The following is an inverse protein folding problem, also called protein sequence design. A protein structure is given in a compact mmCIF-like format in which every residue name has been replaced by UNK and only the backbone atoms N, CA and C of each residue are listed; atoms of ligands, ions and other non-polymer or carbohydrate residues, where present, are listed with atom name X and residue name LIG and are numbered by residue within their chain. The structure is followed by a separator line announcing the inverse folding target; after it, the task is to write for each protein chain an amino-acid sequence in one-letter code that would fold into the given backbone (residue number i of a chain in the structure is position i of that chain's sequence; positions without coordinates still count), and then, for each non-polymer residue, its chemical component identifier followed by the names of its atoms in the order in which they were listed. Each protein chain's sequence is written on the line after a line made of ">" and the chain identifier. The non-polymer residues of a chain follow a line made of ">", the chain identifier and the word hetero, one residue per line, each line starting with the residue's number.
data_IF_670060526806
#
_entry.id   IF_670060526806
#
_cell.length_a   1.000
_cell.length_b   1.000
_cell.length_c   1.000
_cell.angle_alpha   90.00
_cell.angle_beta   90.00
_cell.angle_gamma   90.00
#
_symmetry.space_group_name_H-M   'P 1'
#
loop_
_entity.id
_entity.type
_entity.pdbx_description
1 polymer ?
#
# COMPACT_ATOMS: atom_id res chain seq x y z
N UNK A 1 21.43 -10.25 -22.14
CA UNK A 1 21.22 -10.89 -20.54
C UNK A 1 19.45 -10.60 -20.40
N UNK A 2 19.02 -12.07 -20.55
CA UNK A 2 17.48 -11.77 -20.24
C UNK A 2 16.89 -11.97 -18.68
N UNK A 3 16.51 -11.00 -18.05
CA UNK A 3 16.66 -10.71 -16.80
C UNK A 3 15.76 -11.96 -16.60
N UNK A 4 16.02 -13.08 -15.85
CA UNK A 4 15.50 -14.23 -14.73
C UNK A 4 14.21 -13.72 -14.58
N UNK A 5 13.26 -14.51 -15.51
CA UNK A 5 11.50 -14.22 -14.90
C UNK A 5 11.28 -14.30 -13.68
N UNK A 6 10.59 -13.63 -12.95
CA UNK A 6 10.67 -13.31 -11.34
C UNK A 6 10.07 -14.58 -11.01
N UNK A 7 10.48 -15.28 -10.32
CA UNK A 7 10.09 -16.79 -9.37
C UNK A 7 9.31 -15.90 -8.42
N UNK A 8 7.94 -15.68 -8.15
CA UNK A 8 6.95 -15.88 -6.90
C UNK A 8 7.15 -16.90 -6.25
N UNK A 9 7.49 -18.00 -6.54
CA UNK A 9 7.62 -19.16 -5.75
C UNK A 9 8.93 -19.27 -4.77
N UNK A 10 9.49 -18.55 -5.48
CA UNK A 10 11.16 -18.30 -4.30
C UNK A 10 11.12 -17.04 -3.50
N UNK A 11 10.08 -16.11 -3.91
CA UNK A 11 9.93 -14.69 -3.22
C UNK A 11 9.14 -14.93 -2.04
N UNK A 12 8.06 -15.57 -2.59
CA UNK A 12 6.79 -15.96 -1.74
C UNK A 12 6.35 -17.58 -1.41
N UNK A 13 6.89 -18.32 -1.47
CA UNK A 13 6.59 -19.68 -1.23
C UNK A 13 6.17 -20.10 0.08
N UNK A 14 7.29 -19.41 0.96
CA UNK A 14 7.32 -19.66 2.46
C UNK A 14 5.65 -18.96 3.06
N UNK A 15 4.97 -18.64 2.20
CA UNK A 15 3.50 -18.00 2.93
C UNK A 15 2.59 -19.15 2.46
N UNK A 16 2.87 -19.87 1.39
CA UNK A 16 2.06 -21.42 1.49
C UNK A 16 1.76 -22.40 2.23
N UNK A 17 3.34 -22.14 2.96
CA UNK A 17 3.25 -23.03 4.49
C UNK A 17 2.58 -22.21 5.81
N UNK A 18 3.00 -20.91 5.56
CA UNK A 18 2.53 -20.24 6.67
C UNK A 18 0.89 -19.82 7.12
N UNK A 19 0.43 -19.93 5.72
CA UNK A 19 -1.11 -19.69 5.88
C UNK A 19 -1.92 -20.85 4.86
N UNK A 20 -1.52 -21.83 4.56
CA UNK A 20 -2.01 -22.77 3.56
C UNK A 20 -2.20 -22.18 2.14
N UNK A 21 -2.34 -22.75 1.27
CA UNK A 21 -2.41 -22.10 -0.12
C UNK A 21 -3.65 -21.69 -0.50
N UNK A 22 -5.03 -21.70 0.19
CA UNK A 22 -5.90 -21.24 -0.16
C UNK A 22 -5.73 -19.25 0.64
N UNK A 23 -4.90 -19.59 1.73
CA UNK A 23 -5.26 -18.29 2.54
C UNK A 23 -3.70 -17.24 1.62
N UNK A 24 -2.83 -18.23 1.20
CA UNK A 24 -1.68 -17.24 0.17
C UNK A 24 -2.65 -17.05 -0.59
N UNK A 25 -3.77 -17.66 -1.58
CA UNK A 25 -3.96 -17.35 -2.62
C UNK A 25 -5.30 -15.74 -2.48
N UNK A 26 -5.24 -16.29 -1.58
CA UNK A 26 -6.65 -14.96 -1.07
C UNK A 26 -5.64 -13.62 -0.54
N UNK A 27 -4.69 -13.72 0.01
CA UNK A 27 -3.51 -12.48 0.10
C UNK A 27 -3.09 -12.25 -1.79
N UNK A 28 -2.48 -12.97 -1.83
CA UNK A 28 -2.30 -12.75 -3.89
C UNK A 28 -3.35 -12.14 -4.69
N UNK A 29 -4.72 -12.14 -4.32
CA UNK A 29 -5.71 -11.88 -4.84
C UNK A 29 -6.32 -10.15 -4.15
N UNK A 30 -5.96 -10.15 -2.86
CA UNK A 30 -6.60 -9.44 -2.48
C UNK A 30 -5.87 -7.82 -3.01
N UNK A 31 -7.11 -6.89 -2.30
CA UNK A 31 -6.84 -5.35 -2.99
C UNK A 31 -6.35 -4.24 -1.39
N UNK A 32 -5.70 -4.35 -1.16
CA UNK A 32 -5.24 -2.94 -0.07
C UNK A 32 -5.19 -1.30 -0.12
N UNK A 33 -6.16 -0.71 0.07
CA UNK A 33 -5.69 0.61 -0.02
C UNK A 33 -4.91 1.26 1.08
N UNK A 34 -3.98 2.24 1.12
CA UNK A 34 -3.02 2.23 2.42
C UNK A 34 -3.44 4.20 2.12
N UNK A 35 -3.79 4.36 3.11
CA UNK A 35 -4.18 6.19 3.08
C UNK A 35 -3.20 6.61 4.02
N UNK A 36 -2.28 7.31 3.43
CA UNK A 36 -0.73 8.14 4.27
C UNK A 36 0.06 7.18 4.14
N UNK A 37 1.00 7.96 3.01
CA UNK A 37 1.99 7.19 2.76
C UNK A 37 3.62 7.94 3.64
N UNK A 38 3.18 8.11 4.90
CA UNK A 38 4.68 8.53 5.67
C UNK A 38 5.30 7.48 6.51
N UNK A 39 5.47 7.68 7.78
CA UNK A 39 6.34 7.02 8.74
C UNK A 39 6.16 5.95 9.28
N UNK A 40 4.59 5.49 8.87
CA UNK A 40 3.62 4.55 9.34
C UNK A 40 3.01 3.74 8.23
N UNK A 41 2.47 4.76 6.98
CA UNK A 41 1.92 3.80 6.12
C UNK A 41 3.02 3.57 5.09
N UNK A 42 4.16 3.71 5.17
CA UNK A 42 4.86 3.63 3.83
C UNK A 42 6.17 1.53 4.05
N UNK A 43 5.57 2.02 5.40
CA UNK A 43 6.23 0.66 6.27
C UNK A 43 5.42 -0.65 5.80
N UNK A 44 4.25 -0.07 6.23
CA UNK A 44 2.67 -0.90 6.50
C UNK A 44 2.44 -0.94 4.71
N UNK A 45 2.97 -0.28 3.50
CA UNK A 45 2.78 -0.46 2.16
C UNK A 45 3.91 -1.96 1.49
N UNK A 46 5.13 -1.50 2.22
CA UNK A 46 6.10 -2.27 1.96
C UNK A 46 6.02 -3.61 2.68
N UNK A 47 5.38 -4.29 3.70
CA UNK A 47 5.41 -5.21 4.56
C UNK A 47 3.95 -5.82 3.70
N UNK A 48 2.48 -5.36 3.59
CA UNK A 48 1.74 -5.87 2.34
C UNK A 48 2.55 -6.69 1.38
N UNK A 49 3.49 -5.49 0.35
CA UNK A 49 4.28 -5.72 -0.61
C UNK A 49 5.02 -7.54 -0.69
N UNK A 50 5.39 -7.37 0.40
CA UNK A 50 6.22 -8.49 1.00
C UNK A 50 5.46 -9.49 1.29
N UNK A 51 4.76 -9.11 1.56
CA UNK A 51 3.27 -10.31 2.07
C UNK A 51 2.79 -11.18 0.63
N UNK A 52 3.39 -10.76 -0.22
CA UNK A 52 2.84 -11.02 -1.95
C UNK A 52 1.14 -10.61 -2.26
N UNK A 53 0.72 -9.63 -1.44
CA UNK A 53 -0.58 -8.69 -1.82
C UNK A 53 -0.44 -8.49 -2.86
N UNK A 54 -1.92 -8.67 -4.02
CA UNK A 54 -1.48 -8.74 -5.66
C UNK A 54 -2.15 -7.12 -6.04
N UNK A 55 -2.42 -6.30 -5.05
CA UNK A 55 -3.12 -5.11 -5.67
C UNK A 55 -2.67 -4.14 -4.26
N UNK A 56 -2.29 -3.18 -4.25
CA UNK A 56 -1.97 -2.13 -3.78
C UNK A 56 -2.86 -0.29 -4.29
N UNK A 57 -3.55 0.12 -3.61
CA UNK A 57 -3.74 1.71 -4.01
C UNK A 57 -3.04 2.59 -2.76
N UNK A 58 -2.37 3.24 -2.95
CA UNK A 58 -1.25 4.57 -2.17
C UNK A 58 -2.24 5.61 -2.60
N UNK A 59 -2.65 6.30 -1.50
CA UNK A 59 -3.22 7.72 -0.73
C UNK A 59 -2.75 8.47 -0.38
N UNK A 60 -1.96 9.78 -0.95
CA UNK A 60 -1.12 10.61 -0.37
C UNK A 60 -0.65 11.91 -1.13
N UNK A 61 -0.72 12.91 -0.77
CA UNK A 61 -0.86 14.55 -1.70
C UNK A 61 0.96 14.52 -1.60
N UNK A 62 1.76 14.10 -1.02
CA UNK A 62 3.06 14.74 -0.20
C UNK A 62 3.75 14.21 -1.28
N UNK A 63 5.46 14.99 -1.20
CA UNK A 63 6.56 14.61 -1.84
C UNK A 63 7.66 14.20 -0.28
N UNK A 64 8.66 13.47 -1.05
CA UNK A 64 9.62 13.47 -0.49
C UNK A 64 10.34 14.52 -0.29
N UNK A 65 10.29 14.80 1.25
CA UNK A 65 11.38 15.56 2.03
C UNK A 65 12.44 14.64 2.53
N UNK A 66 13.52 15.64 2.81
CA UNK A 66 14.76 15.35 3.70
C UNK A 66 14.35 14.71 5.26
N UNK A 67 13.43 15.59 5.82
CA UNK A 67 13.26 15.71 7.09
C UNK A 67 12.59 13.96 7.05
N UNK A 68 12.12 13.25 6.30
CA UNK A 68 11.24 12.04 5.83
C UNK A 68 12.45 10.73 5.93
N UNK A 69 13.58 10.80 5.87
CA UNK A 69 14.77 10.30 6.22
C UNK A 69 14.70 9.17 7.19
N UNK A 70 14.38 9.55 8.46
CA UNK A 70 15.04 9.40 9.12
C UNK A 70 14.10 8.10 9.91
N UNK A 71 12.70 7.92 8.91
CA UNK A 71 12.04 7.38 9.70
C UNK A 71 10.62 6.92 8.30
N UNK A 72 10.32 7.00 7.44
CA UNK A 72 9.91 6.54 5.79
C UNK A 72 10.71 5.63 4.97
N UNK A 73 10.42 4.35 4.99
CA UNK A 73 11.28 3.43 3.82
C UNK A 73 11.28 3.89 2.72
N UNK A 74 10.68 4.59 1.88
CA UNK A 74 11.11 5.64 0.63
C UNK A 74 11.73 6.46 0.68
N UNK A 75 11.80 7.32 1.53
CA UNK A 75 12.61 8.25 1.70
C UNK A 75 14.24 7.62 1.28
N UNK A 76 14.74 8.66 -0.03
CA UNK A 76 16.45 8.07 0.20
C UNK A 76 16.67 9.52 -0.43
N UNK A 77 17.91 9.61 -0.39
CA UNK A 77 18.45 10.86 -1.47
C UNK A 77 18.30 10.88 -2.73
N UNK A 78 18.16 9.89 -3.65
CA UNK A 78 17.52 9.49 -5.04
C UNK A 78 16.03 10.07 -4.71
N UNK A 79 15.39 9.85 -4.11
CA UNK A 79 13.54 10.11 -4.28
C UNK A 79 13.27 11.59 -3.65
N UNK A 80 14.15 12.38 -3.12
CA UNK A 80 14.08 13.46 -2.54
C UNK A 80 13.18 14.31 -3.73
N UNK A 81 12.34 14.98 -3.51
CA UNK A 81 11.28 15.57 -4.23
C UNK A 81 10.28 14.53 -4.99
N UNK A 82 10.27 13.31 -5.11
CA UNK A 82 9.49 13.10 -5.93
C UNK A 82 8.39 12.72 -4.96
N UNK A 83 6.86 12.79 -5.57
CA UNK A 83 5.87 12.03 -4.93
C UNK A 83 5.85 10.85 -4.24
N UNK A 84 5.48 10.90 -2.71
CA UNK A 84 5.58 9.85 -1.31
C UNK A 84 5.07 8.24 -2.66
N UNK A 85 3.75 8.46 -3.10
CA UNK A 85 3.56 7.26 -3.86
C UNK A 85 3.74 6.50 -5.28
N UNK A 86 4.40 7.82 -5.74
CA UNK A 86 5.63 7.14 -6.92
C UNK A 86 6.46 6.56 -6.52
N UNK A 87 7.44 6.96 -5.37
CA UNK A 87 8.54 6.52 -4.85
C UNK A 87 8.54 4.92 -4.37
N UNK A 88 7.34 5.01 -3.37
CA UNK A 88 6.98 3.85 -2.84
C UNK A 88 6.62 2.16 -4.11
N UNK A 89 5.80 3.10 -5.10
CA UNK A 89 5.32 2.44 -6.14
C UNK A 89 6.89 2.02 -6.68
N UNK A 90 7.69 2.43 -6.76
CA UNK A 90 8.63 2.00 -7.52
C UNK A 90 10.22 1.00 -6.54
N UNK A 91 9.70 1.26 -5.28
CA UNK A 91 10.55 0.34 -4.05
C UNK A 91 9.64 -0.76 -4.65
N UNK A 92 7.92 -0.94 -4.54
CA UNK A 92 7.68 -2.18 -4.35
C UNK A 92 7.42 -2.97 -5.35
N UNK A 93 8.00 -2.58 -6.72
CA UNK A 93 8.15 -2.50 -8.16
C UNK A 93 9.66 -3.82 -7.93
N UNK A 94 10.66 -3.35 -7.28
CA UNK A 94 12.04 -3.99 -7.12
C UNK A 94 11.42 -5.19 -5.61
N UNK A 95 10.63 -4.93 -5.09
CA UNK A 95 10.55 -6.02 -3.90
C UNK A 95 9.28 -7.03 -4.64
N UNK A 96 8.08 -6.73 -5.11
CA UNK A 96 7.00 -7.39 -5.83
C UNK A 96 6.83 -7.01 -6.84
N UNK A 97 7.22 -7.34 -8.36
CA UNK A 97 6.93 -6.90 -9.66
C UNK A 97 5.53 -7.15 -10.17
N UNK A 98 4.92 -8.48 -9.71
CA UNK A 98 3.43 -8.58 -9.77
C UNK A 98 2.64 -8.24 -9.21
N UNK A 99 2.84 -7.35 -8.29
CA UNK A 99 1.69 -6.58 -7.16
C UNK A 99 1.55 -5.35 -8.25
N UNK A 100 0.14 -5.21 -8.73
CA UNK A 100 -0.04 -3.99 -9.46
C UNK A 100 -0.45 -2.81 -8.15
N UNK A 101 0.08 -1.45 -8.64
CA UNK A 101 0.08 -0.25 -7.22
C UNK A 101 -0.81 0.75 -8.27
N UNK A 102 -1.47 1.22 -7.87
CA UNK A 102 -2.43 2.36 -7.87
C UNK A 102 -1.70 3.44 -7.27
N UNK A 103 -1.21 4.55 -7.93
CA UNK A 103 -1.39 6.18 -6.75
C UNK A 103 -2.32 6.70 -7.25
N UNK A 104 -2.85 7.56 -6.12
CA UNK A 104 -3.81 8.75 -6.14
C UNK A 104 -2.66 9.73 -5.19
N UNK A 105 -2.85 10.84 -5.86
CA UNK A 105 -2.36 11.98 -5.58
C UNK A 105 -2.80 12.56 -4.75
N UNK A 106 -3.61 12.72 -3.91
CA UNK A 106 -4.60 13.23 -3.23
C UNK A 106 -4.62 13.07 -1.62
N UNK A 107 -4.94 14.14 -0.54
CA UNK A 107 -5.53 14.36 0.34
C UNK A 107 -7.43 13.05 0.74
N UNK A 108 -7.15 12.45 1.29
CA UNK A 108 -8.69 11.59 1.84
C UNK A 108 -9.15 13.09 2.88
N UNK A 109 -10.33 13.34 2.42
CA UNK A 109 -10.91 14.31 3.75
C UNK A 109 -12.90 13.59 3.51
N UNK A 110 -13.43 13.97 4.36
CA UNK A 110 -14.87 13.80 4.60
C UNK A 110 -15.64 13.94 2.89
N UNK A 111 -15.24 14.63 2.58
CA UNK A 111 -15.95 15.34 0.88
C UNK A 111 -15.29 14.43 0.44
N UNK A 112 -14.30 13.57 -0.09
CA UNK A 112 -14.19 12.94 -1.53
C UNK A 112 -14.08 11.24 -0.53
N UNK A 113 -14.55 10.76 0.83
CA UNK A 113 -13.99 9.39 0.97
C UNK A 113 -15.78 8.90 1.06
N UNK A 114 -16.20 8.01 0.56
CA UNK A 114 -15.15 7.00 -0.21
C UNK A 114 -14.87 7.16 -1.33
N UNK A 115 -15.13 8.02 -2.25
CA UNK A 115 -15.39 7.89 -3.52
C UNK A 115 -14.00 7.87 -4.35
N UNK A 116 -13.32 8.12 -3.82
CA UNK A 116 -12.06 8.33 -4.10
C UNK A 116 -11.05 6.96 -4.01
N UNK A 117 -11.98 6.44 -3.39
CA UNK A 117 -11.16 4.19 -3.60
C UNK A 117 -11.69 3.27 -5.07
N UNK A 118 -11.17 2.85 -5.55
CA UNK A 118 -11.42 1.61 -5.99
C UNK A 118 -12.19 0.95 -5.82
N UNK A 119 -13.43 0.94 -7.02
CA UNK A 119 -14.90 0.19 -6.82
C UNK A 119 -14.27 -1.46 -5.68
N UNK A 120 -13.18 -1.94 -5.98
CA UNK A 120 -13.18 -3.24 -5.52
C UNK A 120 -11.68 -3.42 -3.97
N UNK A 121 -12.17 -2.46 -3.59
CA UNK A 121 -10.89 -2.50 -2.25
C UNK A 121 -11.25 -3.25 -1.06
N UNK A 122 -10.72 -4.76 -0.66
CA UNK A 122 -10.83 -5.40 0.21
C UNK A 122 -11.07 -4.93 1.71
N UNK A 123 -9.55 -3.93 2.01
CA UNK A 123 -9.41 -3.46 3.00
C UNK A 123 -8.23 -2.17 2.97
N UNK A 124 -8.76 -1.56 3.83
CA UNK A 124 -7.94 -0.11 4.28
C UNK A 124 -7.69 0.21 5.47
N UNK A 125 -5.78 0.31 5.00
CA UNK A 125 -4.88 0.64 5.74
C UNK A 125 -5.36 2.34 6.46
N UNK A 126 -5.06 2.67 7.65
CA UNK A 126 -5.55 4.30 7.77
C UNK A 126 -4.37 4.29 8.69
N UNK A 127 -3.45 5.25 8.11
CA UNK A 127 -2.13 5.63 8.51
C UNK A 127 -1.78 7.26 7.87
N UNK A 128 -2.89 7.71 7.81
CA UNK A 128 -2.84 9.20 8.32
C UNK A 128 -3.30 9.83 9.18
N UNK A 129 -2.48 11.38 9.36
CA UNK A 129 -3.24 12.14 10.83
C UNK A 129 -3.91 12.54 10.57
N UNK A 130 -4.50 12.95 9.82
CA UNK A 130 -5.94 13.77 9.78
C UNK A 130 -7.08 13.18 10.84
N UNK A 131 -7.74 13.61 11.26
CA UNK A 131 -8.75 13.26 12.32
C UNK A 131 -9.73 12.66 11.51
N UNK A 132 -10.37 14.25 10.85
CA UNK A 132 -11.22 14.32 10.23
C UNK A 132 -11.96 13.20 9.25
N UNK A 133 -10.69 12.91 8.41
CA UNK A 133 -10.24 11.45 7.71
C UNK A 133 -10.38 10.76 8.05
N UNK A 134 -9.81 10.30 9.39
CA UNK A 134 -9.94 8.86 10.16
C UNK A 134 -10.94 8.91 10.75
N UNK A 135 -12.10 9.79 11.10
CA UNK A 135 -13.01 9.77 11.57
C UNK A 135 -14.61 9.19 10.21
N UNK A 136 -13.92 9.84 9.04
CA UNK A 136 -14.88 9.51 7.47
C UNK A 136 -14.42 7.87 7.21
N UNK A 137 -13.43 7.46 7.46
CA UNK A 137 -12.71 6.02 7.05
C UNK A 137 -13.60 5.23 8.21
N UNK A 138 -13.21 5.54 9.49
CA UNK A 138 -13.80 4.61 10.62
C UNK A 138 -15.12 4.54 10.66
N UNK A 139 -15.89 5.49 9.83
CA UNK A 139 -17.35 5.35 10.33
C UNK A 139 -18.08 4.32 9.02
N UNK A 140 -17.30 4.53 7.65
CA UNK A 140 -17.62 3.72 6.39
C UNK A 140 -17.05 2.49 7.20
N UNK A 141 -15.94 1.95 7.11
CA UNK A 141 -15.68 0.59 7.21
C UNK A 141 -16.39 -0.21 8.79
N UNK A 142 -17.04 0.51 9.75
CA UNK A 142 -18.12 -0.34 10.49
C UNK A 142 -19.10 -0.44 9.68
N UNK A 143 -19.81 0.59 8.97
CA UNK A 143 -20.82 0.04 7.64
C UNK A 143 -20.79 -0.49 6.84
N UNK A 144 -19.55 -1.59 6.83
CA UNK A 144 -19.40 -2.68 5.90
C UNK A 144 -18.96 -4.05 6.56
N UNK A 145 -18.84 -4.14 8.03
CA UNK A 145 -18.93 -4.68 8.78
C UNK A 145 -20.07 -5.15 8.92
N UNK A 146 -20.04 -6.69 8.10
CA UNK A 146 -20.89 -7.32 8.15
C UNK A 146 -21.20 -8.64 9.72
N UNK A 147 -21.45 -8.63 10.64
CA UNK A 147 -21.84 -9.09 11.70
C UNK A 147 -22.32 -10.28 11.71
#
# INVERSE_FOLDING_TARGET
>A
MIADAVNSGRRFGALDRLYGLAGAQAIRGAHVAVVGIGGVGSWAAEALARSAVGHLTLIDLDHVAESNINRQVHALQTTLGQAKVQAMRERIALINPACVVSCIEEFVEAANWPAILPPQVDAVVDACDQVNAKTAMTAWEIGRAHV
#
